data_IF_004644920621
#
_entry.id   IF_004644920621
#
_cell.length_a   1.000
_cell.length_b   1.000
_cell.length_c   1.000
_cell.angle_alpha   90.00
_cell.angle_beta   90.00
_cell.angle_gamma   90.00
#
_symmetry.space_group_name_H-M   'P 1'
#
loop_
_entity.id
_entity.type
_entity.pdbx_description
1 polymer ?
#
# COMPACT_ATOMS: atom_id res chain seq x y z
N UNK A 1 -15.72 6.68 13.55
CA UNK A 1 -15.20 7.00 13.07
C UNK A 1 -15.48 8.04 11.87
N UNK A 2 -15.63 7.14 10.93
CA UNK A 2 -15.67 7.81 9.44
C UNK A 2 -14.74 8.23 8.74
N UNK A 3 -15.08 9.43 8.14
CA UNK A 3 -13.48 9.95 7.21
C UNK A 3 -12.36 9.83 8.28
N UNK A 4 -12.44 10.44 9.13
CA UNK A 4 -11.06 10.41 9.90
C UNK A 4 -10.47 8.94 9.88
N UNK A 5 -10.89 8.07 10.05
CA UNK A 5 -10.78 7.15 10.74
C UNK A 5 -9.99 6.17 9.43
N UNK A 6 -11.11 6.37 8.64
CA UNK A 6 -10.46 5.88 6.91
C UNK A 6 -9.18 6.96 6.63
N UNK A 7 -8.68 7.77 6.98
CA UNK A 7 -7.90 8.55 6.23
C UNK A 7 -6.27 8.22 7.22
N UNK A 8 -6.67 7.76 8.52
CA UNK A 8 -5.90 7.11 9.31
C UNK A 8 -5.29 5.79 8.75
N UNK A 9 -6.32 5.38 8.35
CA UNK A 9 -6.48 3.74 7.31
C UNK A 9 -5.58 4.06 6.71
N UNK A 10 -5.47 5.08 5.48
CA UNK A 10 -5.10 4.84 4.35
C UNK A 10 -3.42 5.12 4.76
N UNK A 11 -2.72 6.33 5.79
CA UNK A 11 -2.03 6.53 5.76
C UNK A 11 -0.75 5.77 6.82
N UNK A 12 -1.89 4.96 7.38
CA UNK A 12 -0.80 3.87 8.06
C UNK A 12 -0.30 2.88 7.04
N UNK A 13 -1.58 2.57 5.93
CA UNK A 13 -1.21 1.41 5.23
C UNK A 13 -0.14 1.72 4.09
N UNK A 14 -0.04 3.44 3.63
CA UNK A 14 1.41 4.12 2.79
C UNK A 14 2.63 3.79 3.93
N UNK A 15 2.45 3.77 5.12
CA UNK A 15 3.67 3.92 6.05
C UNK A 15 4.17 2.11 5.78
N UNK A 16 3.14 1.48 6.02
CA UNK A 16 3.77 0.03 6.18
C UNK A 16 4.23 -0.38 4.50
N UNK A 17 3.43 0.22 3.39
CA UNK A 17 3.77 -0.46 2.44
C UNK A 17 5.32 0.30 2.03
N UNK A 18 5.43 1.32 2.03
CA UNK A 18 6.79 2.26 2.09
C UNK A 18 8.16 1.64 2.68
N UNK A 19 7.55 1.17 4.12
CA UNK A 19 8.86 0.32 4.80
C UNK A 19 8.73 -1.52 4.26
N UNK A 20 7.81 -1.76 3.87
CA UNK A 20 7.95 -2.92 3.38
C UNK A 20 8.76 -3.06 2.21
N UNK A 21 8.20 -2.15 0.84
CA UNK A 21 9.18 -1.59 -0.46
C UNK A 21 10.28 -1.90 0.34
N UNK A 22 10.92 -1.37 0.83
CA UNK A 22 12.33 -0.79 1.06
C UNK A 22 12.92 -2.24 2.07
N UNK A 23 12.36 -3.27 2.21
CA UNK A 23 12.77 -4.25 2.55
C UNK A 23 12.60 -5.40 1.40
N UNK A 24 11.55 -5.32 1.02
CA UNK A 24 11.84 -6.11 -0.58
C UNK A 24 13.10 -5.36 -1.53
N UNK A 25 13.03 -4.43 -1.25
CA UNK A 25 14.33 -4.17 -2.29
C UNK A 25 15.56 -4.24 -2.14
N UNK A 26 15.95 -4.71 -0.70
CA UNK A 26 17.00 -5.08 -0.04
C UNK A 26 17.12 -5.83 -0.31
N UNK A 27 15.98 -6.69 -0.39
CA UNK A 27 16.05 -8.28 -0.13
C UNK A 27 16.57 -8.93 -2.31
N UNK A 28 16.00 -7.93 -2.65
CA UNK A 28 16.67 -8.15 -4.36
C UNK A 28 18.03 -7.76 -4.85
N UNK A 29 18.15 -6.59 -3.99
CA UNK A 29 19.79 -6.18 -4.12
C UNK A 29 20.89 -7.28 -3.86
N UNK A 30 20.24 -8.34 -2.50
CA UNK A 30 21.23 -9.00 -2.14
C UNK A 30 21.21 -10.39 -2.66
N UNK A 31 20.47 -10.28 -3.28
CA UNK A 31 20.20 -11.46 -4.52
C UNK A 31 19.21 -12.64 -3.75
N UNK A 32 18.24 -12.01 -2.80
CA UNK A 32 17.20 -12.89 -1.96
C UNK A 32 16.56 -13.36 -2.78
N UNK A 33 15.92 -11.97 -3.43
CA UNK A 33 14.76 -12.09 -4.42
C UNK A 33 15.16 -11.88 -5.39
N UNK A 34 14.31 -12.49 -6.97
CA UNK A 34 14.28 -12.29 -7.64
C UNK A 34 13.55 -10.55 -8.41
N UNK A 35 14.03 -10.00 -9.56
CA UNK A 35 13.45 -8.95 -9.55
C UNK A 35 11.87 -9.11 -9.61
N UNK A 36 11.45 -10.24 -10.54
CA UNK A 36 10.10 -10.84 -10.61
C UNK A 36 9.41 -10.96 -9.00
N UNK A 37 9.96 -11.75 -8.17
CA UNK A 37 9.61 -11.60 -6.82
C UNK A 37 9.33 -10.34 -6.11
N UNK A 38 9.93 -9.95 -6.57
CA UNK A 38 10.32 -8.34 -6.20
C UNK A 38 9.15 -7.16 -5.79
N UNK A 39 8.48 -7.95 -7.54
CA UNK A 39 7.61 -6.70 -8.36
C UNK A 39 6.18 -7.18 -7.35
N UNK A 40 6.46 -9.03 -7.40
CA UNK A 40 5.11 -9.57 -7.03
C UNK A 40 4.77 -9.12 -5.52
N UNK A 41 5.54 -9.39 -4.68
CA UNK A 41 5.69 -8.73 -3.35
C UNK A 41 5.22 -7.61 -3.11
N UNK A 42 5.43 -6.56 -3.87
CA UNK A 42 5.02 -5.22 -4.21
C UNK A 42 3.44 -4.68 -4.60
N UNK A 43 3.27 -5.91 -5.25
CA UNK A 43 2.10 -5.99 -5.76
C UNK A 43 0.71 -5.99 -4.84
N UNK A 44 1.72 -7.13 -3.87
CA UNK A 44 0.56 -7.53 -3.17
C UNK A 44 0.51 -6.47 -2.01
N UNK A 45 1.55 -6.04 -1.35
CA UNK A 45 1.67 -5.38 -0.67
C UNK A 45 0.32 -3.74 -0.92
N UNK A 46 0.83 -3.68 -2.15
CA UNK A 46 -0.34 -2.93 -2.45
C UNK A 46 -1.63 -2.77 -2.51
N UNK A 47 -2.21 -3.76 -2.53
CA UNK A 47 -3.21 -4.48 -2.18
C UNK A 47 -4.51 -3.66 -0.57
N UNK A 48 -3.05 -3.59 0.19
CA UNK A 48 -3.88 -3.42 1.65
C UNK A 48 -4.19 -1.73 1.30
N UNK A 49 -3.09 -0.95 0.62
CA UNK A 49 -3.22 0.36 0.53
C UNK A 49 -4.55 0.71 -0.23
N UNK A 50 -5.00 0.10 -1.53
CA UNK A 50 -5.83 0.28 -1.93
C UNK A 50 -7.17 -0.44 -1.57
N UNK A 51 -7.15 -1.00 -0.71
CA UNK A 51 -8.55 -1.04 0.12
C UNK A 51 -8.61 0.05 1.08
N UNK A 52 -7.76 0.48 1.67
CA UNK A 52 -8.23 1.29 2.04
C UNK A 52 -8.57 2.85 1.73
N UNK A 53 -7.91 2.70 0.53
CA UNK A 53 -8.36 4.11 -0.04
C UNK A 53 -9.60 3.92 -0.65
N UNK A 54 -9.51 3.03 -1.08
CA UNK A 54 -11.11 2.55 -1.63
C UNK A 54 -12.40 3.01 -0.48
N UNK A 55 -11.85 2.81 0.62
CA UNK A 55 -13.07 3.27 1.64
C UNK A 55 -12.68 4.58 1.82
N UNK A 56 -11.90 5.45 2.01
CA UNK A 56 -12.17 6.93 1.36
C UNK A 56 -12.71 7.46 0.17
N UNK A 57 -12.14 6.80 -0.85
CA UNK A 57 -13.18 6.99 -1.70
C UNK A 57 -14.61 7.23 -1.91
N UNK A 58 -15.05 6.44 -1.26
CA UNK A 58 -16.32 6.30 -1.20
C UNK A 58 -16.94 7.25 0.19
N UNK A 59 -15.84 7.51 1.10
CA UNK A 59 -16.41 8.73 1.82
C UNK A 59 -16.40 10.05 1.00
N UNK A 60 -15.53 10.26 0.21
CA UNK A 60 -15.98 11.32 -0.44
C UNK A 60 -16.42 11.64 -1.46
N UNK A 61 -16.93 10.64 -2.03
CA UNK A 61 -17.86 10.22 -3.10
C UNK A 61 -17.81 10.71 -4.34
N UNK A 62 -18.00 12.38 -3.83
CA UNK A 62 -18.61 12.99 -5.01
C UNK A 62 -17.20 13.26 -5.97
N UNK A 63 -16.45 12.92 -5.61
CA UNK A 63 -15.24 13.25 -6.50
C UNK A 63 -15.20 12.32 -7.29
N UNK A 64 -15.17 12.12 -7.75
CA UNK A 64 -14.80 11.40 -8.21
C UNK A 64 -14.94 11.29 -9.61
N UNK A 65 -14.75 11.48 -10.24
CA UNK A 65 -13.82 11.31 -10.23
C UNK A 65 -14.05 10.41 -10.63
#
# INVERSE_FOLDING_TARGET
MGMYDELNCFEEALKHFGTRVEVYVAMEMAGKLSAEETYQRIKEEMKEVKKCRKFLKNQQESDNM
#
